data_IF_018529955137
#
_entry.id   IF_018529955137
#
_cell.length_a   1.000
_cell.length_b   1.000
_cell.length_c   1.000
_cell.angle_alpha   90.00
_cell.angle_beta   90.00
_cell.angle_gamma   90.00
#
_symmetry.space_group_name_H-M   'P 1'
#
loop_
_entity.id
_entity.type
_entity.pdbx_description
1 polymer ?
#
# COMPACT_ATOMS: atom_id res chain seq x y z
N UNK A 1 6.69 1.06 -5.96
CA UNK A 1 5.96 1.39 -5.00
C UNK A 1 5.37 3.26 -5.60
N UNK A 2 6.50 4.12 -5.56
CA UNK A 2 6.60 5.38 -5.73
C UNK A 2 5.15 5.82 -6.31
N UNK A 3 4.97 5.20 -7.76
CA UNK A 3 4.16 5.53 -8.81
C UNK A 3 2.54 5.08 -8.40
N UNK A 4 2.71 3.75 -7.55
CA UNK A 4 1.38 3.82 -7.05
C UNK A 4 0.53 4.59 -6.09
N UNK A 5 1.70 5.49 -5.60
CA UNK A 5 1.07 6.10 -4.41
C UNK A 5 1.07 7.87 -4.61
N UNK A 6 1.97 8.29 -5.92
CA UNK A 6 2.21 9.67 -6.34
C UNK A 6 0.67 9.70 -6.93
N UNK A 7 -0.30 8.79 -7.64
CA UNK A 7 -1.21 8.57 -8.93
C UNK A 7 -2.30 8.39 -7.86
N UNK A 8 -2.80 8.86 -6.65
CA UNK A 8 -3.76 8.70 -5.49
C UNK A 8 -4.08 7.40 -5.58
N UNK A 9 -5.28 7.24 -4.82
CA UNK A 9 -6.05 5.73 -4.54
C UNK A 9 -5.74 5.28 -5.75
N UNK A 10 -5.90 5.62 -6.93
CA UNK A 10 -6.46 4.58 -8.32
C UNK A 10 -5.89 3.36 -8.39
N UNK A 11 -4.04 3.61 -8.63
CA UNK A 11 -3.14 2.19 -8.04
C UNK A 11 -3.21 1.76 -7.07
N UNK A 12 -2.98 2.30 -5.45
CA UNK A 12 -3.36 1.01 -4.50
C UNK A 12 -4.68 0.41 -4.80
N UNK A 13 -5.85 0.70 -4.69
CA UNK A 13 -7.21 -0.02 -5.00
C UNK A 13 -6.45 -1.36 -6.02
N UNK A 14 -6.09 -0.97 -7.58
CA UNK A 14 -5.67 -1.96 -8.42
C UNK A 14 -4.72 -2.98 -8.03
N UNK A 15 -3.40 -2.41 -6.46
CA UNK A 15 -2.54 -3.03 -6.02
C UNK A 15 -3.22 -3.94 -4.70
N UNK A 16 -4.15 -3.55 -4.09
CA UNK A 16 -5.25 -4.24 -3.23
C UNK A 16 -6.13 -5.46 -3.72
N UNK A 17 -6.38 -5.08 -4.77
CA UNK A 17 -7.38 -6.08 -5.18
C UNK A 17 -6.42 -7.09 -5.81
N UNK A 18 -5.43 -6.82 -6.58
CA UNK A 18 -4.34 -7.90 -6.84
C UNK A 18 -4.18 -8.90 -6.02
N UNK A 19 -3.62 -8.12 -4.67
CA UNK A 19 -3.15 -8.98 -3.73
C UNK A 19 -3.70 -9.79 -3.06
N UNK A 20 -5.41 -9.30 -2.99
CA UNK A 20 -6.36 -10.02 -2.46
C UNK A 20 -7.10 -11.09 -3.36
N UNK A 21 -6.84 -10.73 -4.77
CA UNK A 21 -6.95 -12.15 -5.79
C UNK A 21 -5.78 -12.85 -5.76
N UNK A 22 -4.69 -13.02 -5.32
CA UNK A 22 -3.90 -13.83 -5.12
C UNK A 22 -3.47 -14.62 -3.80
N UNK A 23 -3.75 -13.47 -2.78
CA UNK A 23 -3.36 -14.29 -1.73
C UNK A 23 -4.20 -14.71 -0.10
N UNK A 24 -6.02 -14.20 -1.05
CA UNK A 24 -7.21 -14.52 -0.15
C UNK A 24 -8.12 -15.18 -1.43
N UNK A 25 -7.92 -16.99 -1.14
CA UNK A 25 -8.95 -17.54 -2.30
C UNK A 25 -10.04 -17.29 -1.77
N UNK A 26 -10.25 -16.70 -0.86
CA UNK A 26 -11.80 -16.45 -0.42
C UNK A 26 -12.40 -15.00 -0.42
N UNK A 27 -11.89 -14.37 -1.17
CA UNK A 27 -11.98 -12.93 -1.83
C UNK A 27 -13.38 -12.44 -2.48
N UNK A 28 -13.43 -13.81 -3.88
CA UNK A 28 -14.52 -13.50 -4.56
C UNK A 28 -13.76 -12.65 -5.73
N UNK A 29 -12.84 -12.39 -5.71
CA UNK A 29 -11.96 -11.70 -6.93
C UNK A 29 -11.66 -12.23 -8.00
N UNK A 30 -11.77 -11.88 -9.26
CA UNK A 30 -10.88 -12.60 -9.97
C UNK A 30 -9.43 -12.62 -9.87
N UNK A 31 -9.08 -13.47 -9.86
CA UNK A 31 -7.26 -13.41 -10.34
C UNK A 31 -6.47 -12.61 -11.69
N UNK A 32 -6.06 -12.11 -11.52
CA UNK A 32 -5.64 -11.15 -12.92
C UNK A 32 -4.64 -11.85 -13.75
N UNK A 33 -5.04 -11.91 -14.91
CA UNK A 33 -4.73 -12.31 -16.41
C UNK A 33 -3.82 -11.15 -16.73
N UNK A 34 -3.19 -12.12 -17.86
CA UNK A 34 -2.11 -11.05 -19.17
C UNK A 34 -2.63 -9.69 -19.57
N UNK A 35 -3.45 -9.90 -19.66
CA UNK A 35 -4.87 -8.26 -20.37
C UNK A 35 -5.03 -7.23 -19.49
N UNK A 36 -5.01 -7.48 -18.08
CA UNK A 36 -5.46 -6.84 -16.70
C UNK A 36 -3.84 -6.75 -16.28
N UNK A 37 -2.74 -7.50 -16.91
CA UNK A 37 -1.78 -6.28 -16.48
C UNK A 37 -1.39 -5.65 -17.26
N UNK A 38 -1.53 -5.78 -18.49
CA UNK A 38 -0.84 -5.33 -20.00
C UNK A 38 -1.67 -4.05 -19.67
N UNK A 39 -3.22 -3.50 -19.33
CA UNK A 39 -3.67 -2.65 -19.41
C UNK A 39 -2.84 -1.73 -18.49
N UNK A 40 -2.85 -2.08 -16.85
CA UNK A 40 -2.41 -1.23 -15.80
C UNK A 40 -0.89 -0.84 -16.16
N UNK A 41 0.22 -1.70 -16.71
CA UNK A 41 1.33 -1.46 -17.07
C UNK A 41 1.76 -0.43 -18.56
N UNK A 42 0.53 -0.61 -19.25
CA UNK A 42 0.89 -0.26 -20.23
C UNK A 42 1.67 1.53 -20.87
N UNK A 43 1.93 1.95 -19.68
CA UNK A 43 2.78 3.65 -20.24
C UNK A 43 3.71 3.19 -19.11
N UNK A 44 4.63 2.01 -18.92
CA UNK A 44 5.67 1.49 -17.54
C UNK A 44 6.60 0.69 -18.84
N UNK A 45 7.92 1.16 -18.85
CA UNK A 45 8.56 0.20 -20.00
C UNK A 45 9.92 -0.66 -18.42
N UNK A 46 9.67 -0.87 -17.12
CA UNK A 46 9.91 -0.98 -15.95
C UNK A 46 9.16 -1.24 -14.79
N UNK A 47 8.92 -2.55 -14.44
CA UNK A 47 8.42 -2.43 -12.97
C UNK A 47 9.07 -3.10 -11.88
N UNK A 48 9.43 -2.47 -10.30
CA UNK A 48 10.18 -2.71 -9.32
C UNK A 48 9.35 -2.81 -8.54
N UNK A 49 9.17 -3.96 -7.54
CA UNK A 49 9.11 -4.03 -6.63
C UNK A 49 7.58 -4.80 -6.75
N UNK A 50 6.46 -4.31 -7.41
CA UNK A 50 5.18 -4.80 -7.76
C UNK A 50 4.75 -5.98 -7.55
N UNK A 51 5.80 -6.48 -9.03
CA UNK A 51 5.35 -8.10 -9.29
C UNK A 51 5.60 -8.69 -7.73
N UNK A 52 6.42 -8.48 -7.19
CA UNK A 52 6.90 -9.77 -6.32
C UNK A 52 5.72 -9.31 -5.14
N UNK A 53 4.59 -8.47 -4.54
CA UNK A 53 3.47 -8.63 -4.10
C UNK A 53 2.17 -9.38 -5.00
N UNK A 54 2.37 -9.47 -6.30
CA UNK A 54 1.59 -10.38 -7.12
C UNK A 54 1.49 -11.74 -6.92
N UNK A 55 2.51 -12.82 -6.69
CA UNK A 55 2.86 -13.89 -6.89
C UNK A 55 3.63 -13.94 -7.93
N UNK A 56 3.64 -15.35 -8.46
CA UNK A 56 3.84 -16.36 -9.67
C UNK A 56 3.44 -15.73 -10.79
N UNK A 57 2.18 -15.22 -10.42
CA UNK A 57 1.09 -15.10 -11.99
C UNK A 57 1.58 -13.57 -12.59
N UNK A 58 2.32 -12.70 -11.77
CA UNK A 58 2.17 -11.39 -12.82
C UNK A 58 4.28 -12.09 -13.25
N UNK A 59 4.49 -12.98 -12.88
CA UNK A 59 5.88 -13.15 -13.65
C UNK A 59 5.22 -14.66 -14.80
N UNK A 60 4.42 -15.44 -14.41
CA UNK A 60 4.10 -16.53 -15.68
C UNK A 60 3.14 -15.89 -16.75
N UNK A 61 2.98 -14.39 -16.85
CA UNK A 61 1.79 -13.93 -17.67
C UNK A 61 2.73 -13.08 -18.92
N UNK A 62 4.21 -12.80 -18.33
CA UNK A 62 5.31 -12.48 -19.30
C UNK A 62 6.45 -13.50 -19.76
N UNK A 63 6.12 -14.65 -18.66
CA UNK A 63 7.04 -15.56 -19.07
C UNK A 63 7.80 -15.61 -20.53
N UNK A 64 6.73 -15.92 -21.19
CA UNK A 64 6.85 -16.31 -22.92
C UNK A 64 6.90 -15.35 -23.61
N UNK A 65 6.89 -13.77 -22.67
CA UNK A 65 7.20 -12.93 -23.65
C UNK A 65 8.56 -12.39 -24.15
N UNK A 66 8.93 -12.21 -25.38
CA UNK A 66 10.10 -12.37 -25.80
C UNK A 66 11.09 -11.00 -24.93
N UNK A 67 10.31 -9.70 -25.73
CA UNK A 67 10.58 -8.58 -25.21
C UNK A 67 10.45 -8.15 -23.75
N UNK A 68 10.33 -9.02 -22.62
CA UNK A 68 10.44 -8.67 -21.32
C UNK A 68 11.39 -9.71 -20.55
N UNK A 69 12.49 -8.93 -20.26
CA UNK A 69 13.43 -8.91 -19.74
C UNK A 69 13.52 -9.30 -17.57
N UNK A 70 13.81 -10.29 -17.35
CA UNK A 70 13.58 -10.37 -15.89
C UNK A 70 14.80 -10.12 -14.95
N UNK A 71 14.87 -9.51 -13.92
CA UNK A 71 16.19 -8.75 -12.75
C UNK A 71 15.32 -9.34 -11.50
N UNK A 72 16.34 -10.30 -11.13
CA UNK A 72 16.13 -10.80 -9.49
C UNK A 72 17.48 -10.78 -9.13
N UNK A 73 17.10 -9.83 -8.18
CA UNK A 73 17.71 -9.00 -6.76
C UNK A 73 18.06 -9.78 -5.36
N UNK A 74 18.84 -10.86 -5.05
CA UNK A 74 18.91 -11.68 -3.93
C UNK A 74 19.87 -10.99 -2.89
N UNK A 75 19.38 -10.98 -1.63
CA UNK A 75 20.18 -10.82 -0.45
C UNK A 75 19.81 -11.45 0.72
N UNK A 76 20.96 -11.88 1.52
CA UNK A 76 20.39 -12.11 2.59
C UNK A 76 18.97 -12.26 3.07
N UNK A 77 18.40 -13.41 3.83
CA UNK A 77 17.03 -13.52 4.04
C UNK A 77 16.72 -12.82 5.46
N UNK A 78 17.63 -12.67 6.51
CA UNK A 78 17.94 -12.24 8.06
C UNK A 78 18.45 -10.56 7.67
N UNK A 79 18.82 -10.22 7.03
CA UNK A 79 19.36 -8.70 6.74
C UNK A 79 18.08 -8.36 5.88
N UNK A 80 17.33 -9.19 5.18
CA UNK A 80 15.82 -8.65 4.14
C UNK A 80 15.11 -8.83 5.16
N UNK A 81 14.41 -9.36 6.27
CA UNK A 81 13.59 -9.49 7.52
C UNK A 81 13.61 -8.14 8.06
N UNK A 82 15.12 -8.01 8.75
CA UNK A 82 15.39 -6.83 9.21
C UNK A 82 15.04 -5.20 8.92
N UNK A 83 15.64 -5.19 7.23
CA UNK A 83 15.41 -3.81 6.42
C UNK A 83 13.51 -4.19 6.39
N UNK A 84 13.29 -4.86 5.77
CA UNK A 84 11.67 -4.81 6.22
C UNK A 84 10.64 -4.27 7.02
N UNK A 85 11.05 -4.41 8.71
CA UNK A 85 10.79 -4.59 9.58
C UNK A 85 11.76 -3.08 10.22
N UNK A 86 12.41 -2.40 9.75
CA UNK A 86 13.05 -1.46 9.93
C UNK A 86 12.25 -0.32 9.16
N UNK A 87 11.33 -0.54 7.83
CA UNK A 87 10.72 0.39 6.93
C UNK A 87 9.06 0.34 7.15
N UNK A 88 8.81 -1.21 6.57
CA UNK A 88 7.18 -1.28 6.31
C UNK A 88 6.57 -1.46 7.79
N UNK A 89 6.95 -1.82 8.76
CA UNK A 89 6.54 -2.30 9.52
C UNK A 89 6.27 -1.11 10.76
N UNK A 90 6.85 0.25 10.78
CA UNK A 90 7.04 1.35 11.14
C UNK A 90 4.89 1.94 10.34
N UNK A 91 5.08 1.75 9.60
CA UNK A 91 3.79 2.16 8.83
C UNK A 91 2.90 1.41 8.68
N UNK A 92 2.81 0.41 9.23
CA UNK A 92 1.93 -0.70 9.98
C UNK A 92 1.10 -0.47 11.04
N UNK A 93 2.38 0.32 11.99
CA UNK A 93 2.07 0.30 13.45
C UNK A 93 0.99 1.62 13.51
N UNK A 94 1.81 2.70 12.49
CA UNK A 94 1.31 4.31 12.47
C UNK A 94 -0.56 3.77 11.87
N UNK A 95 -0.08 3.46 11.41
CA UNK A 95 -2.11 2.87 11.10
C UNK A 95 -2.92 2.76 11.92
N UNK A 96 -2.67 2.02 13.07
CA UNK A 96 -3.42 1.90 14.18
C UNK A 96 -3.66 2.88 15.41
N UNK A 97 -2.24 3.81 15.68
CA UNK A 97 -1.69 4.68 16.33
C UNK A 97 -2.62 6.21 16.15
N UNK A 98 -3.24 6.96 17.06
CA UNK A 98 -3.60 8.12 17.08
C UNK A 98 -2.54 9.46 16.70
N UNK A 99 -3.14 10.20 15.88
CA UNK A 99 -4.62 10.15 15.52
C UNK A 99 -5.20 9.24 13.70
N UNK A 100 -4.00 8.72 13.39
CA UNK A 100 -4.12 7.86 11.87
C UNK A 100 -5.42 7.14 11.79
N UNK A 101 -5.36 6.45 13.21
CA UNK A 101 -6.40 5.40 13.82
C UNK A 101 -8.05 6.22 12.99
N UNK A 102 -7.92 7.00 13.09
CA UNK A 102 -9.52 7.52 13.00
C UNK A 102 -9.22 8.74 11.71
N UNK A 103 -8.31 10.01 11.56
CA UNK A 103 -8.08 10.30 10.08
C UNK A 103 -7.73 9.22 9.40
N UNK A 104 -7.52 8.57 8.92
CA UNK A 104 -7.43 7.60 7.18
C UNK A 104 -9.00 7.47 6.86
N UNK A 105 -9.87 7.52 7.74
CA UNK A 105 -11.84 6.96 6.95
C UNK A 105 -11.82 8.86 6.43
N UNK A 106 -11.31 9.72 6.42
CA UNK A 106 -11.92 10.65 5.95
C UNK A 106 -10.62 11.03 5.01
N UNK A 107 -10.06 10.40 4.16
CA UNK A 107 -9.26 11.19 3.50
C UNK A 107 -9.09 9.74 3.09
N UNK A 108 -9.49 9.54 1.46
CA UNK A 108 -9.19 7.80 0.62
C UNK A 108 -7.67 7.38 0.25
N UNK A 109 -6.80 8.78 -0.27
CA UNK A 109 -5.57 8.13 -0.10
C UNK A 109 -5.11 7.61 1.03
N UNK A 110 -5.00 8.45 1.71
CA UNK A 110 -4.73 8.17 3.44
C UNK A 110 -5.58 6.54 3.57
N UNK A 111 -6.94 5.83 3.56
CA UNK A 111 -7.38 4.99 3.81
C UNK A 111 -6.32 3.76 2.85
N UNK A 112 -6.53 3.83 1.65
CA UNK A 112 -5.73 2.97 1.09
C UNK A 112 -4.29 3.01 0.76
N UNK A 113 -3.86 3.95 1.28
CA UNK A 113 -2.07 3.66 2.04
C UNK A 113 -2.24 3.08 3.24
N UNK A 114 -3.08 2.84 3.90
CA UNK A 114 -2.92 1.89 4.70
C UNK A 114 -3.04 0.81 4.83
N UNK A 115 -3.98 0.65 4.08
CA UNK A 115 -4.82 -0.75 3.88
C UNK A 115 -3.90 -1.34 2.80
N UNK A 116 -3.43 -0.79 1.99
CA UNK A 116 -2.14 -1.78 0.95
C UNK A 116 -1.10 -2.13 2.22
N UNK A 117 -0.40 -1.16 2.54
CA UNK A 117 0.66 -1.61 3.19
C UNK A 117 0.24 -2.66 4.42
N UNK A 118 -0.62 -2.33 4.97
CA UNK A 118 -0.97 -3.64 6.16
C UNK A 118 -1.28 -4.64 5.18
N UNK A 119 -1.94 -4.83 3.87
CA UNK A 119 -1.91 -5.72 3.07
C UNK A 119 -1.14 -6.76 2.55
N UNK A 120 0.07 -5.74 2.44
CA UNK A 120 1.60 -5.81 1.41
C UNK A 120 2.08 -7.03 2.75
N UNK A 121 2.25 -6.14 4.12
CA UNK A 121 2.79 -6.80 5.33
C UNK A 121 2.76 -8.00 5.61
N UNK A 122 1.42 -8.37 5.92
CA UNK A 122 0.08 -9.57 6.43
C UNK A 122 0.79 -10.37 5.21
N UNK A 123 0.47 -10.38 3.71
CA UNK A 123 1.27 -11.28 2.51
C UNK A 123 2.54 -12.12 2.81
N UNK A 124 3.45 -11.29 2.94
CA UNK A 124 4.89 -11.85 3.46
C UNK A 124 5.13 -12.49 4.28
N UNK A 125 4.05 -12.00 5.82
CA UNK A 125 4.28 -12.21 7.03
C UNK A 125 3.66 -13.71 7.62
N UNK A 126 2.87 -13.64 6.12
CA UNK A 126 1.57 -14.77 6.74
C UNK A 126 0.65 -14.43 7.55
N UNK A 127 0.25 -13.53 7.62
CA UNK A 127 -0.45 -12.25 8.71
C UNK A 127 0.05 -11.67 9.98
N UNK A 128 1.05 -12.24 10.30
CA UNK A 128 1.79 -11.71 11.80
C UNK A 128 1.81 -9.93 11.49
N UNK A 129 1.68 -9.20 12.64
CA UNK A 129 2.04 -8.58 13.27
C UNK A 129 3.14 -7.97 13.37
N UNK A 130 3.97 -6.42 12.69
CA UNK A 130 5.07 -6.38 13.53
C UNK A 130 5.19 -6.61 15.07
N UNK A 131 6.29 -7.77 15.49
CA UNK A 131 6.73 -7.88 16.90
C UNK A 131 6.12 -9.04 17.48
N UNK A 132 5.47 -10.01 16.43
CA UNK A 132 4.93 -11.12 16.92
C UNK A 132 6.00 -11.86 16.77
N UNK A 133 6.18 -13.18 17.86
CA UNK A 133 7.02 -14.20 17.69
C UNK A 133 7.57 -14.76 16.52
N UNK A 134 6.79 -15.16 15.86
CA UNK A 134 6.60 -16.32 13.92
C UNK A 134 7.07 -15.47 13.21
N UNK A 135 6.75 -13.69 13.28
CA UNK A 135 7.07 -12.54 11.99
C UNK A 135 8.47 -13.12 11.32
N UNK A 136 9.60 -13.21 12.18
CA UNK A 136 10.69 -13.75 11.66
C UNK A 136 11.01 -14.38 10.59
N UNK A 137 10.17 -15.70 11.69
CA UNK A 137 10.71 -17.00 10.87
C UNK A 137 9.61 -17.04 9.79
N UNK A 138 7.77 -16.38 9.50
CA UNK A 138 7.61 -16.53 8.78
C UNK A 138 7.90 -15.08 7.04
N UNK A 139 8.60 -14.53 7.42
CA UNK A 139 8.73 -13.58 6.50
C UNK A 139 10.54 -14.27 6.13
N UNK A 140 10.95 -14.52 6.54
CA UNK A 140 11.89 -15.46 5.91
C UNK A 140 11.89 -16.64 5.20
N UNK A 141 11.18 -17.09 5.45
CA UNK A 141 10.27 -18.79 4.62
C UNK A 141 9.58 -18.19 3.55
N UNK A 142 8.81 -17.36 3.79
CA UNK A 142 8.04 -16.76 2.88
C UNK A 142 9.66 -16.07 1.41
N UNK A 143 10.41 -15.45 1.73
CA UNK A 143 11.48 -14.81 0.82
C UNK A 143 11.73 -15.88 0.45
N UNK A 144 12.54 -16.89 0.85
CA UNK A 144 13.12 -18.00 0.70
C UNK A 144 12.65 -19.01 -0.21
N UNK A 145 11.35 -18.80 -0.38
CA UNK A 145 10.05 -19.76 -1.43
C UNK A 145 9.71 -19.05 -2.32
N UNK A 146 9.62 -17.61 -2.35
CA UNK A 146 9.06 -16.74 -3.24
C UNK A 146 10.68 -16.47 -3.95
N UNK A 147 11.78 -16.40 -4.01
CA UNK A 147 12.88 -16.19 -4.57
C UNK A 147 13.37 -17.54 -5.65
N UNK A 148 13.46 -18.91 -4.76
CA UNK A 148 13.23 -19.91 -5.10
C UNK A 148 11.91 -20.38 -6.33
N UNK A 149 11.16 -19.99 -6.22
CA UNK A 149 10.26 -19.48 -7.08
C UNK A 149 10.36 -19.37 -8.57
N UNK A 150 10.85 -17.53 -8.31
CA UNK A 150 11.25 -17.06 -9.59
C UNK A 150 12.40 -18.13 -10.40
N UNK A 151 13.53 -18.73 -9.37
CA UNK A 151 13.95 -19.16 -9.97
C UNK A 151 13.83 -20.20 -11.01
N UNK A 152 12.85 -21.00 -10.63
CA UNK A 152 12.52 -22.55 -11.34
C UNK A 152 11.45 -21.71 -12.36
N UNK A 153 10.56 -20.57 -12.03
CA UNK A 153 9.43 -20.43 -13.41
C UNK A 153 10.68 -19.37 -15.09
N UNK A 154 11.11 -18.83 -13.77
CA UNK A 154 12.11 -17.96 -15.46
C UNK A 154 13.29 -18.83 -15.56
N UNK A 155 13.44 -18.86 -16.93
CA UNK A 155 14.39 -19.60 -17.55
C UNK A 155 15.96 -18.90 -17.33
N UNK A 156 16.96 -19.59 -17.28
CA UNK A 156 17.50 -18.94 -16.76
C UNK A 156 18.84 -17.82 -17.38
N UNK A 157 18.64 -18.34 -18.70
CA UNK A 157 19.03 -17.14 -19.71
C UNK A 157 18.03 -16.28 -20.13
N UNK A 158 17.01 -16.16 -19.70
CA UNK A 158 16.07 -15.13 -19.27
C UNK A 158 15.88 -14.32 -17.73
N UNK A 159 17.02 -14.36 -17.25
CA UNK A 159 17.01 -13.98 -15.77
C UNK A 159 18.37 -13.80 -15.37
N UNK A 160 18.81 -12.49 -15.30
CA UNK A 160 19.59 -12.03 -14.67
C UNK A 160 19.46 -11.78 -13.36
N UNK A 161 20.18 -13.18 -12.17
CA UNK A 161 20.11 -12.66 -11.29
C UNK A 161 21.62 -11.78 -10.34
N UNK A 162 21.13 -11.57 -9.42
CA UNK A 162 21.58 -10.19 -8.92
C UNK A 162 21.79 -10.80 -6.78
N UNK A 163 23.12 -11.02 -6.78
CA UNK A 163 23.20 -11.08 -5.32
C UNK A 163 23.90 -9.87 -4.73
N UNK A 164 22.84 -9.16 -3.80
CA UNK A 164 23.30 -7.74 -3.67
C UNK A 164 24.88 -7.78 -2.90
N UNK A 165 24.80 -8.67 -2.20
CA UNK A 165 26.11 -9.00 -1.40
C UNK A 165 27.81 -8.80 -2.17
N UNK A 166 27.21 -9.31 -3.68
CA UNK A 166 28.06 -8.97 -4.34
C UNK A 166 28.54 -7.61 -5.37
N UNK A 167 27.27 -7.05 -4.56
CA UNK A 167 26.98 -5.30 -5.50
C UNK A 167 25.87 -5.45 -6.71
N UNK A 168 25.70 -4.50 -6.83
CA UNK A 168 24.68 -3.75 -7.84
C UNK A 168 25.09 -2.43 -8.57
N UNK A 169 25.39 -2.68 -9.58
CA UNK A 169 25.82 -1.39 -10.37
C UNK A 169 25.18 -1.33 -12.00
N UNK A 170 25.96 -0.81 -12.41
CA UNK A 170 25.73 -0.68 -14.28
C UNK A 170 26.63 -1.97 -15.04
N UNK A 171 27.32 -2.58 -14.07
CA UNK A 171 28.15 -3.59 -15.17
C UNK A 171 27.50 -4.99 -14.81
N UNK A 172 26.43 -4.58 -13.68
CA UNK A 172 25.74 -5.95 -13.72
C UNK A 172 24.38 -5.89 -14.59
N UNK A 173 23.98 -5.12 -14.98
CA UNK A 173 22.25 -5.05 -15.47
C UNK A 173 22.55 -4.83 -17.12
N UNK A 174 23.80 -3.64 -17.19
CA UNK A 174 23.92 -3.41 -19.04
C UNK A 174 24.07 -4.37 -20.12
N UNK A 175 24.64 -5.19 -19.38
CA UNK A 175 24.99 -6.17 -20.33
C UNK A 175 24.20 -7.14 -20.90
N UNK A 176 23.10 -7.40 -19.76
CA UNK A 176 21.83 -8.28 -19.72
C UNK A 176 21.01 -7.80 -20.69
N UNK A 177 20.96 -6.10 -20.65
CA UNK A 177 19.88 -5.51 -21.34
C UNK A 177 20.34 -5.36 -22.81
N UNK A 178 21.72 -5.95 -22.81
CA UNK A 178 22.41 -5.00 -24.17
C UNK A 178 22.46 -3.62 -24.43
N UNK A 179 22.55 -2.79 -23.51
CA UNK A 179 23.18 -1.25 -23.48
C UNK A 179 24.19 -1.29 -23.17
N UNK A 180 24.82 0.21 -23.44
CA UNK A 180 25.72 1.28 -22.51
C UNK A 180 25.76 1.45 -21.48
N UNK A 181 26.91 1.16 -20.89
CA UNK A 181 26.77 1.41 -19.76
C UNK A 181 27.28 3.07 -19.04
N UNK A 182 26.50 3.52 -18.88
CA UNK A 182 26.54 5.53 -19.02
C UNK A 182 27.89 5.92 -18.10
N UNK A 183 28.09 6.66 -17.95
CA UNK A 183 29.64 7.42 -17.23
C UNK A 183 28.72 8.16 -16.01
N UNK A 184 28.02 7.68 -15.83
CA UNK A 184 27.22 8.26 -14.44
C UNK A 184 26.93 7.48 -13.51
N UNK A 185 27.61 7.57 -12.14
CA UNK A 185 27.09 6.96 -10.89
C UNK A 185 26.02 6.36 -10.90
N UNK A 186 26.15 4.76 -10.49
CA UNK A 186 24.70 4.06 -10.00
C UNK A 186 23.93 4.48 -9.00
N UNK A 187 22.57 5.13 -9.44
CA UNK A 187 22.27 5.73 -8.47
C UNK A 187 22.38 4.84 -7.04
N UNK A 188 21.85 5.38 -5.63
CA UNK A 188 21.78 5.08 -4.31
C UNK A 188 20.69 5.46 -4.13
N UNK A 189 19.50 4.77 -3.84
CA UNK A 189 17.94 4.76 -3.59
C UNK A 189 17.63 4.76 -2.15
N UNK A 190 17.82 4.05 -1.34
CA UNK A 190 17.75 3.55 -0.40
C UNK A 190 18.01 3.46 0.71
N UNK A 191 17.70 4.54 1.45
CA UNK A 191 18.04 4.81 2.57
C UNK A 191 17.27 5.11 3.15
N UNK A 192 16.98 4.71 5.16
CA UNK A 192 15.76 4.21 5.79
C UNK A 192 15.08 5.92 6.11
N UNK A 193 15.88 7.26 6.37
CA UNK A 193 15.66 8.22 6.86
C UNK A 193 15.31 8.86 5.59
N UNK A 194 16.07 8.98 4.62
CA UNK A 194 14.75 9.44 3.09
C UNK A 194 13.13 8.49 2.82
N UNK A 195 13.13 7.74 3.17
CA UNK A 195 12.01 7.15 3.58
C UNK A 195 11.07 7.57 4.44
N UNK A 196 11.42 7.52 5.76
CA UNK A 196 10.46 7.93 6.46
C UNK A 196 10.21 9.65 6.03
N UNK A 197 11.24 10.58 5.75
CA UNK A 197 10.69 11.72 5.35
C UNK A 197 9.53 12.08 4.43
N UNK A 198 10.06 11.17 2.99
CA UNK A 198 8.79 11.03 2.06
C UNK A 198 7.42 10.90 2.36
N UNK A 199 7.47 9.45 3.48
CA UNK A 199 6.08 9.30 4.12
C UNK A 199 5.39 10.28 4.63
N UNK A 200 6.15 11.15 5.64
CA UNK A 200 6.13 11.78 6.32
C UNK A 200 5.61 13.34 5.51
N UNK A 201 6.23 13.87 4.40
CA UNK A 201 5.92 14.88 3.50
C UNK A 201 4.66 14.47 2.69
N UNK A 202 4.42 13.28 2.51
CA UNK A 202 3.15 12.97 1.74
C UNK A 202 2.01 12.32 2.60
N UNK A 203 2.07 12.39 4.19
CA UNK A 203 1.26 12.07 4.74
C UNK A 203 0.47 13.62 5.54
N UNK A 204 1.30 14.78 5.98
CA UNK A 204 1.42 15.92 6.64
C UNK A 204 -0.11 16.58 5.74
N UNK A 205 -0.03 16.76 4.32
CA UNK A 205 -1.25 17.63 3.36
C UNK A 205 -2.52 16.75 3.59
N UNK A 206 -2.19 15.17 3.70
CA UNK A 206 -3.38 14.34 3.65
C UNK A 206 -4.27 14.52 5.24
N UNK A 207 -3.43 14.51 5.75
CA UNK A 207 -3.82 14.39 7.68
C UNK A 207 -4.36 15.88 7.47
N UNK A 208 -4.00 16.88 7.08
CA UNK A 208 -4.59 18.47 7.20
C UNK A 208 -5.88 18.39 6.47
N UNK A 209 -5.82 17.40 5.50
CA UNK A 209 -7.43 17.50 4.75
C UNK A 209 -8.21 16.81 5.53
N UNK A 210 -7.83 15.57 5.62
CA UNK A 210 -8.76 14.75 7.09
C UNK A 210 -9.33 15.38 7.95
N UNK A 211 -8.32 16.22 8.42
CA UNK A 211 -8.77 16.69 10.15
C UNK A 211 -9.91 17.98 9.61
N UNK A 212 -9.79 19.07 8.69
CA UNK A 212 -10.95 19.60 7.88
C UNK A 212 -12.23 19.16 7.67
N UNK A 213 -12.13 17.76 6.96
CA UNK A 213 -13.29 16.97 6.53
C UNK A 213 -14.18 16.69 8.18
N UNK A 214 -13.22 16.12 9.08
CA UNK A 214 -13.89 15.57 10.70
C UNK A 214 -14.42 16.97 10.59
N UNK A 215 -13.63 18.11 10.69
CA UNK A 215 -14.22 19.72 11.84
C UNK A 215 -15.32 19.84 10.51
N UNK A 216 -15.71 19.39 9.67
CA UNK A 216 -16.23 20.29 8.97
C UNK A 216 -17.98 19.35 9.16
N UNK A 217 -17.94 17.60 9.12
CA UNK A 217 -18.71 17.03 9.55
C UNK A 217 -19.31 17.02 10.94
N UNK A 218 -18.69 17.55 12.10
CA UNK A 218 -18.75 17.99 13.50
C UNK A 218 -19.28 18.94 13.74
N UNK A 219 -19.01 20.20 13.14
CA UNK A 219 -19.43 21.45 12.86
C UNK A 219 -21.23 21.11 12.07
N UNK A 220 -21.33 20.42 11.44
CA UNK A 220 -22.66 20.15 10.47
C UNK A 220 -23.49 19.29 11.82
N UNK A 221 -23.14 18.37 12.07
CA UNK A 221 -23.72 17.48 13.34
C UNK A 221 -24.03 18.37 14.19
N UNK A 222 -23.26 18.92 14.76
CA UNK A 222 -23.49 20.16 16.00
C UNK A 222 -24.63 20.90 15.77
N UNK A 223 -24.86 21.84 14.92
CA UNK A 223 -25.51 22.71 14.05
C UNK A 223 -26.92 21.78 14.17
N UNK A 224 -26.87 20.92 13.53
CA UNK A 224 -28.08 20.49 13.23
C UNK A 224 -28.99 19.88 14.69
N UNK A 225 -28.22 19.18 15.68
CA UNK A 225 -28.26 19.13 17.16
C UNK A 225 -29.38 20.09 18.06
N UNK A 226 -27.99 21.21 17.86
CA UNK A 226 -29.09 22.82 18.18
C UNK A 226 -30.03 22.96 17.43
N UNK A 227 -30.42 22.83 16.27
CA UNK A 227 -31.17 23.31 15.31
C UNK A 227 -32.87 22.50 15.99
N UNK A 228 -32.62 20.97 16.12
CA UNK A 228 -33.95 20.17 16.64
C UNK A 228 -33.95 20.24 17.99
N UNK A 229 -32.78 20.83 18.93
CA UNK A 229 -33.07 21.40 19.93
C UNK A 229 -33.85 22.66 20.61
N UNK A 230 -33.65 23.63 19.78
CA UNK A 230 -34.32 24.96 19.42
C UNK A 230 -36.01 24.44 18.75
N UNK A 231 -35.89 23.79 17.70
CA UNK A 231 -37.55 23.35 17.11
C UNK A 231 -38.20 22.42 18.49
N UNK A 232 -37.48 21.68 19.28
CA UNK A 232 -38.28 20.87 20.25
C UNK A 232 -38.62 22.12 21.47
N UNK A 233 -37.90 22.72 21.31
CA UNK A 233 -37.93 24.25 22.79
C UNK A 233 -39.20 24.85 22.31
N UNK A 234 -39.23 25.33 20.64
CA UNK A 234 -40.13 26.29 20.80
C UNK A 234 -41.57 25.72 20.60
N UNK A 235 -41.63 24.39 19.54
CA UNK A 235 -42.64 23.51 20.05
C UNK A 235 -43.71 23.54 20.92
N UNK A 236 -42.79 22.95 22.11
CA UNK A 236 -43.15 22.60 23.34
C UNK A 236 -43.86 23.82 23.98
N UNK A 237 -43.04 25.25 23.76
CA UNK A 237 -43.70 26.06 24.45
C UNK A 237 -44.71 26.60 23.42
N UNK A 238 -45.35 26.58 22.27
CA UNK A 238 -46.30 26.54 21.61
C UNK A 238 -47.37 25.88 22.08
N UNK A 239 -47.25 24.31 22.28
CA UNK A 239 -47.97 23.71 22.67
C UNK A 239 -48.68 24.08 24.43
N UNK A 240 -47.77 24.28 25.30
CA UNK A 240 -48.20 24.77 26.50
C UNK A 240 -48.69 26.13 26.56
N UNK A 241 -48.03 27.04 25.56
CA UNK A 241 -49.09 28.28 25.54
C UNK A 241 -50.82 27.87 24.96
N UNK A 242 -51.06 27.18 23.90
CA UNK A 242 -52.12 26.33 23.56
C UNK A 242 -53.22 26.10 24.53
N UNK A 243 -52.71 25.22 25.64
CA UNK A 243 -52.81 24.57 26.70
C UNK A 243 -53.37 25.71 27.31
N UNK A 244 -52.32 26.52 27.62
CA UNK A 244 -52.70 27.35 28.64
C UNK A 244 -54.20 29.06 28.43
N UNK A 245 -54.17 28.54 27.14
CA UNK A 245 -54.97 29.51 26.53
C UNK A 245 -56.72 29.04 26.77
N UNK A 246 -56.16 27.31 26.27
CA UNK A 246 -57.73 26.54 26.36
C UNK A 246 -58.16 25.92 27.58
N UNK A 247 -57.52 26.45 28.76
CA UNK A 247 -58.10 26.00 30.11
C UNK A 247 -58.52 27.37 31.12
N UNK A 248 -58.20 28.59 29.79
CA UNK A 248 -58.92 30.10 30.73
C UNK A 248 -60.85 30.11 30.66
N UNK A 249 -61.33 29.59 32.06
CA UNK A 249 -62.93 29.83 31.96
C UNK A 249 -63.51 30.82 31.32
#
# INVERSE_FOLDING_TARGET
MKEVIEHGSDHMKVLIEAICAEHNRFSGIQRYRKDDYARWFANYDCLIEVPFFMGSEAIEAYVDDPDVRFLLTERDPDKWVTSINNTVAGVVQMASAFPIRLLKHFNDDLYYFFLLNELIYASISDSTLPGDAENRSNMRRNYVSYIAMVKRTIPADRLCHIQLENGLGWNEICPFLDVDVPDEEYPRGNEPEKFQALVGDWLRPRMASAALKLAGLATLSGTAAVGLWLCRRTVKAAVLTSLTVLSRP
#
